data_IF_246429435489
#
_entry.id   IF_246429435489
#
_cell.length_a   1.000
_cell.length_b   1.000
_cell.length_c   1.000
_cell.angle_alpha   90.00
_cell.angle_beta   90.00
_cell.angle_gamma   90.00
#
_symmetry.space_group_name_H-M   'P 1'
#
loop_
_entity.id
_entity.type
_entity.pdbx_description
1 polymer ?
#
# COMPACT_ATOMS: atom_id res chain seq x y z
N UNK A 1 4.94 -11.49 17.27
CA UNK A 1 5.67 -10.29 17.18
C UNK A 1 5.05 -9.10 17.51
N UNK A 2 5.59 -8.32 18.40
CA UNK A 2 4.31 -7.28 19.06
C UNK A 2 5.10 -6.11 18.09
N UNK A 3 3.88 -5.39 17.61
CA UNK A 3 4.43 -4.35 16.65
C UNK A 3 4.71 -2.95 17.43
N UNK A 4 5.64 -2.30 17.36
CA UNK A 4 5.98 -1.30 17.69
C UNK A 4 4.99 0.27 16.77
N UNK A 5 4.48 0.85 18.58
CA UNK A 5 3.59 1.79 17.59
C UNK A 5 4.10 3.55 17.86
N UNK A 6 4.11 4.30 17.03
CA UNK A 6 4.11 5.60 17.10
C UNK A 6 2.54 6.21 17.30
N UNK A 7 2.57 6.66 18.01
CA UNK A 7 1.24 8.22 18.39
C UNK A 7 1.75 9.08 17.88
N UNK A 8 0.93 9.58 16.62
CA UNK A 8 1.34 10.98 16.20
C UNK A 8 0.08 11.68 16.80
N UNK A 9 0.47 13.55 17.03
CA UNK A 9 -0.56 13.90 16.90
C UNK A 9 -1.30 14.75 16.00
N UNK A 10 -1.01 14.66 14.53
CA UNK A 10 -1.15 14.53 13.11
C UNK A 10 -0.39 14.29 12.29
N UNK A 11 -0.63 14.00 11.16
CA UNK A 11 -0.03 13.54 9.82
C UNK A 11 0.64 14.64 9.58
N UNK A 12 1.81 14.70 8.85
CA UNK A 12 3.15 15.46 8.29
C UNK A 12 2.04 15.94 6.87
N UNK A 13 2.78 17.48 6.72
CA UNK A 13 1.92 17.92 5.40
C UNK A 13 2.32 17.54 4.52
N UNK A 14 1.11 17.58 2.88
CA UNK A 14 1.47 16.54 1.84
C UNK A 14 2.66 17.20 1.15
N UNK A 15 3.23 18.30 1.21
CA UNK A 15 4.37 18.72 1.18
C UNK A 15 5.16 18.43 1.16
N UNK A 16 5.88 18.37 2.65
CA UNK A 16 6.72 17.85 3.40
C UNK A 16 6.73 16.10 2.68
N UNK A 17 5.93 15.62 2.97
CA UNK A 17 5.66 13.83 2.17
C UNK A 17 6.39 14.06 0.51
N UNK A 18 5.85 14.65 0.34
CA UNK A 18 6.36 14.70 -1.46
C UNK A 18 7.60 15.03 -1.45
N UNK A 19 8.17 16.03 -0.86
CA UNK A 19 9.52 16.36 -1.16
C UNK A 19 10.88 15.30 -0.46
N UNK A 20 10.24 14.09 0.88
CA UNK A 20 11.08 13.33 0.97
C UNK A 20 10.41 12.00 0.00
N UNK A 21 9.41 11.71 -0.24
CA UNK A 21 9.28 10.88 -1.84
C UNK A 21 10.24 11.15 -2.55
N UNK A 22 10.68 12.22 -3.20
CA UNK A 22 11.28 13.10 -4.24
C UNK A 22 12.92 12.54 -3.60
N UNK A 23 13.69 13.14 -2.80
CA UNK A 23 14.70 12.59 -2.40
C UNK A 23 15.19 11.31 -2.12
N UNK A 24 14.53 10.31 -1.85
CA UNK A 24 14.73 8.81 -1.69
C UNK A 24 14.64 7.81 -3.21
N UNK A 25 15.19 7.93 -3.56
CA UNK A 25 15.64 7.54 -4.83
C UNK A 25 15.84 5.70 -5.22
N UNK A 26 16.47 5.37 -3.97
CA UNK A 26 17.34 3.98 -4.17
C UNK A 26 16.65 3.17 -2.93
N UNK A 27 17.09 1.77 -3.18
CA UNK A 27 16.50 0.78 -2.03
C UNK A 27 17.68 0.84 -1.70
N UNK A 28 17.37 1.01 0.44
CA UNK A 28 18.36 1.31 1.08
C UNK A 28 18.28 -0.35 2.33
N UNK A 29 17.28 -1.66 2.11
CA UNK A 29 17.07 -2.75 2.55
C UNK A 29 16.50 -3.65 2.13
N UNK A 30 16.28 -4.80 3.10
CA UNK A 30 15.27 -6.09 2.23
C UNK A 30 14.55 -6.17 3.59
N UNK A 31 14.06 -5.22 3.91
CA UNK A 31 12.75 -5.53 5.29
C UNK A 31 12.19 -4.64 5.61
N UNK A 32 10.92 -5.00 5.80
CA UNK A 32 10.09 -3.76 5.72
C UNK A 32 10.51 -3.87 7.78
N UNK A 33 10.17 -2.31 8.19
CA UNK A 33 10.30 -2.21 9.52
C UNK A 33 9.01 -2.83 10.52
N UNK A 34 9.10 -3.22 11.29
CA UNK A 34 8.30 -3.54 12.48
C UNK A 34 7.19 -2.35 13.33
N UNK A 35 7.69 -1.31 13.09
CA UNK A 35 7.10 -0.11 13.13
C UNK A 35 5.56 0.17 12.28
N UNK A 36 4.95 0.78 13.05
CA UNK A 36 3.34 1.42 12.76
C UNK A 36 3.25 2.83 13.19
N UNK A 37 2.36 3.50 12.80
CA UNK A 37 2.05 4.92 13.24
C UNK A 37 0.54 4.65 13.05
N UNK A 38 0.26 5.87 14.40
CA UNK A 38 -0.84 5.99 14.73
C UNK A 38 -1.72 7.36 14.67
N UNK A 39 -3.04 7.80 14.77
CA UNK A 39 -3.18 9.11 14.73
C UNK A 39 -4.92 9.39 14.28
N UNK A 40 -5.29 10.10 15.37
CA UNK A 40 -6.54 10.88 15.12
C UNK A 40 -6.67 11.07 14.09
N UNK A 41 -7.72 11.43 13.42
CA UNK A 41 -7.82 11.74 11.59
C UNK A 41 -9.25 12.31 12.21
N UNK A 42 -10.06 13.46 11.92
CA UNK A 42 -11.16 14.36 12.03
C UNK A 42 -11.59 14.15 10.80
N UNK A 43 -12.83 13.82 10.33
CA UNK A 43 -13.87 13.56 9.12
C UNK A 43 -14.06 15.40 9.18
N UNK A 44 -13.59 16.00 7.71
CA UNK A 44 -13.33 17.34 7.37
C UNK A 44 -14.81 17.57 6.29
N UNK A 45 -16.09 18.11 6.88
CA UNK A 45 -17.17 17.92 6.35
C UNK A 45 -16.62 18.54 4.71
N UNK A 46 -16.08 19.35 4.18
CA UNK A 46 -15.60 19.79 3.37
C UNK A 46 -15.38 18.97 2.07
N UNK A 47 -14.35 18.41 2.82
CA UNK A 47 -13.70 17.32 2.14
C UNK A 47 -14.40 16.12 1.60
N UNK A 48 -15.30 15.43 2.65
CA UNK A 48 -15.92 14.66 2.45
C UNK A 48 -17.06 14.96 1.59
N UNK A 49 -17.62 16.01 1.52
CA UNK A 49 -18.96 16.75 0.56
C UNK A 49 -18.44 16.86 -0.72
N UNK A 50 -16.62 17.43 -0.96
CA UNK A 50 -16.47 17.20 -2.57
C UNK A 50 -16.06 15.46 -2.97
N UNK A 51 -15.37 14.97 -2.18
CA UNK A 51 -15.38 13.38 -2.23
C UNK A 51 -16.99 13.00 -3.12
N UNK A 52 -18.01 13.18 -2.09
CA UNK A 52 -19.29 12.35 -2.70
C UNK A 52 -19.81 12.61 -3.90
N UNK A 53 -19.14 14.27 -4.18
CA UNK A 53 -19.99 14.80 -6.03
C UNK A 53 -19.10 14.50 -6.64
N UNK A 54 -17.85 14.00 -6.42
CA UNK A 54 -16.66 13.50 -7.55
C UNK A 54 -17.23 12.02 -7.60
N UNK A 55 -17.57 11.29 -7.03
CA UNK A 55 -17.03 9.84 -6.53
C UNK A 55 -18.79 9.45 -6.95
N UNK A 56 -19.89 10.55 -6.55
CA UNK A 56 -21.18 10.14 -7.17
C UNK A 56 -21.53 9.40 -5.90
N UNK A 57 -21.51 9.46 -4.62
CA UNK A 57 -21.98 8.91 -3.22
C UNK A 57 -22.81 9.52 -2.96
N UNK A 58 -24.17 9.19 -2.30
CA UNK A 58 -25.37 9.28 -1.51
C UNK A 58 -24.96 10.41 -0.64
N UNK A 59 -25.82 11.72 0.01
CA UNK A 59 -24.97 11.96 1.51
C UNK A 59 -26.23 11.40 2.54
N UNK A 60 -26.22 10.15 2.55
CA UNK A 60 -26.78 9.23 3.21
C UNK A 60 -26.61 9.59 5.01
N UNK A 61 -25.59 10.17 5.06
CA UNK A 61 -25.26 10.10 7.19
C UNK A 61 -24.06 9.38 7.32
N UNK A 62 -23.75 8.53 6.50
CA UNK A 62 -22.70 7.25 6.07
C UNK A 62 -21.36 8.05 5.31
N UNK A 63 -19.80 7.48 5.72
CA UNK A 63 -18.88 7.36 4.97
C UNK A 63 -18.76 6.65 3.79
N UNK A 64 -18.87 6.87 2.68
CA UNK A 64 -18.36 5.63 1.70
C UNK A 64 -17.18 5.20 2.21
N UNK A 65 -17.33 3.59 2.15
CA UNK A 65 -16.24 2.66 2.22
C UNK A 65 -15.24 2.90 2.05
N UNK A 66 -14.76 3.98 0.46
CA UNK A 66 -13.86 4.14 0.00
C UNK A 66 -12.55 5.42 0.87
N UNK A 67 -13.54 6.17 1.59
CA UNK A 67 -13.11 7.33 2.53
C UNK A 67 -12.14 7.11 3.32
N UNK A 68 -12.30 6.14 4.54
CA UNK A 68 -11.62 5.83 5.39
C UNK A 68 -10.09 5.97 4.46
N UNK A 69 -10.10 5.34 3.78
CA UNK A 69 -8.22 5.16 2.75
C UNK A 69 -8.06 6.44 2.82
N UNK A 70 -8.74 7.48 1.96
CA UNK A 70 -8.57 8.75 1.61
C UNK A 70 -7.81 9.52 2.74
N UNK A 71 -9.09 9.31 4.08
CA UNK A 71 -8.30 9.79 5.18
C UNK A 71 -6.54 9.53 5.78
N UNK A 72 -6.82 8.03 5.42
CA UNK A 72 -5.31 7.41 5.55
C UNK A 72 -4.27 7.93 4.95
N UNK A 73 -4.49 8.39 4.09
CA UNK A 73 -2.96 8.07 2.64
C UNK A 73 -2.14 9.40 3.30
N UNK A 74 -1.90 10.78 3.97
CA UNK A 74 -0.77 11.12 4.66
C UNK A 74 -0.45 10.01 5.58
N UNK A 75 -1.07 9.40 6.13
CA UNK A 75 0.08 8.67 7.15
C UNK A 75 0.50 7.33 6.55
N UNK A 76 0.04 6.84 5.23
CA UNK A 76 0.36 5.72 4.26
C UNK A 76 1.44 6.38 4.17
N UNK A 77 2.03 7.89 3.44
CA UNK A 77 2.69 8.21 2.72
C UNK A 77 3.92 8.36 4.18
N UNK A 78 3.83 9.03 4.94
CA UNK A 78 4.48 9.44 6.16
C UNK A 78 5.25 8.07 6.45
N UNK A 79 4.37 6.85 6.57
CA UNK A 79 5.08 5.57 7.03
C UNK A 79 6.31 5.26 6.15
N UNK A 80 5.90 5.31 4.20
CA UNK A 80 6.28 4.60 3.07
C UNK A 80 7.58 6.11 3.02
N UNK A 81 7.44 7.43 3.40
CA UNK A 81 9.20 7.93 3.38
C UNK A 81 9.59 8.08 4.61
N UNK A 82 9.44 7.14 5.41
CA UNK A 82 10.03 7.53 6.52
C UNK A 82 11.87 6.62 6.17
N UNK A 83 12.56 7.56 7.46
CA UNK A 83 14.09 6.71 6.73
C UNK A 83 14.39 5.38 7.12
N UNK A 84 13.56 4.42 8.40
CA UNK A 84 13.99 3.50 7.52
C UNK A 84 13.16 2.38 6.99
N UNK A 85 11.95 2.88 5.96
CA UNK A 85 11.35 2.68 5.09
C UNK A 85 12.34 1.93 3.71
N UNK A 86 12.25 0.94 3.65
CA UNK A 86 13.54 0.19 2.75
C UNK A 86 13.31 1.12 1.12
N UNK A 87 12.23 0.82 0.81
CA UNK A 87 12.13 1.09 -0.87
C UNK A 87 11.31 2.83 -1.04
N UNK A 88 11.96 3.22 -2.11
CA UNK A 88 11.55 4.49 -2.58
C UNK A 88 10.15 4.75 -3.03
N UNK A 89 9.27 5.33 -2.60
CA UNK A 89 8.29 5.60 -2.74
C UNK A 89 7.76 6.18 -4.43
N UNK A 90 8.32 6.61 -5.21
CA UNK A 90 8.52 6.50 -6.45
C UNK A 90 8.78 5.49 -6.89
N UNK A 91 8.23 5.03 -7.91
CA UNK A 91 8.44 3.56 -8.91
C UNK A 91 7.61 2.24 -7.76
N UNK A 92 6.92 2.62 -6.67
CA UNK A 92 5.85 1.87 -6.36
C UNK A 92 4.98 1.23 -7.00
N UNK A 93 4.20 0.74 -7.83
CA UNK A 93 3.32 -0.03 -8.11
C UNK A 93 1.92 -0.37 -7.31
N UNK A 94 0.26 0.27 -7.34
CA UNK A 94 -0.47 -0.20 -6.79
C UNK A 94 -1.27 -1.55 -7.33
N UNK A 95 -1.20 -2.96 -7.04
CA UNK A 95 -1.46 -3.85 -7.64
C UNK A 95 -2.57 -4.46 -6.95
N UNK A 96 -3.27 -4.12 -5.96
CA UNK A 96 -4.50 -4.61 -5.23
C UNK A 96 -4.66 -3.75 -4.19
N UNK A 97 -6.08 -3.61 -3.77
CA UNK A 97 -6.54 -3.21 -2.83
C UNK A 97 -7.99 -3.96 -2.17
N UNK A 98 -8.13 -4.07 -1.19
CA UNK A 98 -8.94 -4.52 -0.58
C UNK A 98 -9.30 -3.97 0.91
N UNK A 99 -10.54 -3.59 0.88
CA UNK A 99 -11.62 -2.55 1.91
C UNK A 99 -12.47 -3.42 2.40
N UNK A 100 -12.56 -3.25 3.32
CA UNK A 100 -13.14 -4.54 4.39
C UNK A 100 -14.05 -3.77 5.67
N UNK A 101 -14.92 -3.45 4.78
CA UNK A 101 -16.09 -2.63 6.15
C UNK A 101 -16.86 -3.85 7.02
N UNK A 102 -16.24 -3.34 8.57
CA UNK A 102 -16.70 -4.69 9.59
C UNK A 102 -17.69 -4.14 10.02
N UNK A 103 -17.86 -2.76 10.12
CA UNK A 103 -19.32 -1.86 11.28
C UNK A 103 -19.87 -0.95 10.25
N UNK A 104 -21.49 -0.87 9.97
CA UNK A 104 -21.71 0.40 9.61
C UNK A 104 -21.04 2.07 10.10
N UNK A 105 -20.51 3.00 8.78
CA UNK A 105 -20.15 3.91 9.00
C UNK A 105 -20.24 5.16 9.22
N UNK A 106 -22.04 5.36 9.85
CA UNK A 106 -22.81 6.15 10.40
C UNK A 106 -22.02 6.96 11.57
N UNK A 107 -22.68 8.57 11.64
CA UNK A 107 -22.24 8.99 12.70
C UNK A 107 -20.55 9.30 12.92
N UNK A 108 -20.12 9.15 12.14
CA UNK A 108 -18.14 9.12 11.94
C UNK A 108 -17.76 10.75 12.45
N UNK A 109 -17.14 11.48 13.29
CA UNK A 109 -16.62 12.40 13.64
C UNK A 109 -15.23 12.52 12.95
N UNK A 110 -15.04 11.49 13.63
CA UNK A 110 -13.20 11.11 13.12
C UNK A 110 -13.00 9.60 13.25
N UNK A 111 -11.92 9.48 12.75
CA UNK A 111 -11.13 7.97 12.89
C UNK A 111 -10.33 7.85 13.57
N UNK A 112 -9.50 6.70 14.32
CA UNK A 112 -8.12 6.78 15.12
C UNK A 112 -7.98 5.52 13.79
N UNK A 113 -6.58 6.28 13.54
CA UNK A 113 -6.31 5.26 12.22
C UNK A 113 -4.75 4.86 12.27
N UNK A 114 -4.70 3.26 12.70
CA UNK A 114 -3.17 2.83 12.38
C UNK A 114 -2.81 2.52 10.80
N UNK A 115 -1.52 2.50 10.62
CA UNK A 115 -1.05 2.05 9.89
C UNK A 115 -0.20 1.18 9.82
N UNK A 116 0.32 0.43 8.59
CA UNK A 116 1.67 -0.48 8.70
C UNK A 116 2.44 -1.27 7.59
N UNK A 117 3.28 -1.54 6.88
CA UNK A 117 3.54 -2.45 6.27
C UNK A 117 4.20 -3.95 6.47
N UNK A 118 3.72 -5.20 6.09
CA UNK A 118 3.63 -6.14 6.57
C UNK A 118 3.91 -6.98 5.22
N UNK A 119 4.11 -8.55 5.17
CA UNK A 119 4.46 -9.55 3.91
C UNK A 119 5.13 -9.01 2.61
N UNK A 120 6.37 -8.94 2.79
CA UNK A 120 7.44 -9.05 2.31
C UNK A 120 7.73 -10.00 1.13
N UNK A 121 7.31 -10.31 0.01
CA UNK A 121 7.35 -11.43 -0.67
C UNK A 121 8.18 -10.94 -1.89
N UNK A 122 9.01 -12.26 -2.38
CA UNK A 122 9.83 -12.30 -3.97
C UNK A 122 8.92 -12.17 -5.04
N UNK A 123 8.87 -11.68 -6.15
CA UNK A 123 8.42 -11.28 -6.94
C UNK A 123 8.72 -11.38 -8.94
N UNK A 124 8.41 -11.72 -9.66
CA UNK A 124 9.28 -11.77 -10.84
C UNK A 124 9.57 -10.59 -11.67
N UNK A 125 9.33 -9.72 -11.17
CA UNK A 125 9.61 -8.11 -11.36
C UNK A 125 10.00 -7.23 -10.03
N UNK A 126 10.61 -8.06 -8.76
CA UNK A 126 10.86 -7.30 -7.97
C UNK A 126 10.70 -7.86 -6.84
N UNK A 127 9.66 -6.88 -5.96
CA UNK A 127 9.03 -7.49 -4.55
C UNK A 127 7.64 -6.88 -4.40
N UNK A 128 6.96 -7.85 -3.58
CA UNK A 128 5.71 -7.11 -3.48
C UNK A 128 5.73 -6.74 -2.03
N UNK A 129 5.01 -5.56 -1.16
CA UNK A 129 4.99 -5.88 0.12
C UNK A 129 3.07 -5.54 0.46
N UNK A 130 2.25 -5.78 1.32
CA UNK A 130 1.56 -5.31 1.78
C UNK A 130 1.33 -4.04 2.88
N UNK A 131 0.47 -3.01 2.50
CA UNK A 131 0.32 -2.04 3.76
C UNK A 131 -1.02 -2.01 4.16
N UNK A 132 -1.22 -2.23 5.35
CA UNK A 132 -2.42 -1.88 6.01
C UNK A 132 -2.85 -1.22 6.77
N UNK A 133 -3.64 -0.31 6.35
CA UNK A 133 -4.68 0.51 7.06
C UNK A 133 -5.67 -0.06 8.04
N UNK A 134 -5.72 0.01 9.72
CA UNK A 134 -6.67 0.15 10.34
C UNK A 134 -7.54 0.90 10.73
N UNK A 135 -8.84 1.10 11.07
CA UNK A 135 -9.89 2.42 11.44
C UNK A 135 -10.69 1.98 11.76
N UNK A 136 -10.74 2.64 13.33
CA UNK A 136 -11.19 2.64 14.58
C UNK A 136 -11.98 3.68 14.81
N UNK A 137 -13.44 3.62 15.72
CA UNK A 137 -14.05 4.22 16.81
C UNK A 137 -14.30 4.08 17.77
N UNK A 138 -13.34 4.66 18.85
CA UNK A 138 -13.20 3.89 20.18
C UNK A 138 -12.42 2.82 20.10
N UNK A 139 -13.34 1.75 20.84
CA UNK A 139 -12.53 0.33 20.66
C UNK A 139 -12.91 -0.71 19.78
N UNK A 140 -14.01 -0.19 18.88
CA UNK A 140 -14.56 -0.69 17.45
C UNK A 140 -13.48 -0.73 16.61
N UNK A 141 -13.14 -1.72 15.78
CA UNK A 141 -12.51 -1.97 14.14
C UNK A 141 -13.91 -1.95 13.24
N UNK A 142 -13.94 -0.72 12.34
CA UNK A 142 -14.97 -0.35 11.49
C UNK A 142 -13.91 -0.84 10.19
N UNK A 143 -12.95 -0.61 9.78
CA UNK A 143 -12.72 -0.62 8.28
C UNK A 143 -11.40 -1.32 8.27
N UNK A 144 -10.67 -2.05 7.50
CA UNK A 144 -9.43 -2.73 7.51
C UNK A 144 -9.39 -2.43 5.36
N UNK A 145 -8.32 -1.69 5.55
CA UNK A 145 -7.74 -1.80 3.68
C UNK A 145 -6.52 -2.53 4.31
N UNK A 146 -6.36 -3.33 2.63
CA UNK A 146 -5.26 -4.05 2.57
C UNK A 146 -4.71 -3.57 1.00
N UNK A 147 -3.40 -2.74 1.02
CA UNK A 147 -3.05 -2.16 -0.41
C UNK A 147 -1.72 -2.98 -0.61
N UNK A 148 -1.80 -4.10 -1.32
CA UNK A 148 -0.79 -4.84 -1.88
C UNK A 148 0.31 -3.87 -3.30
N UNK A 149 1.18 -3.30 -2.75
CA UNK A 149 2.41 -2.76 -3.74
C UNK A 149 3.81 -3.31 -3.87
N UNK A 150 3.81 -3.02 -5.67
CA UNK A 150 4.66 -3.76 -6.43
C UNK A 150 6.05 -2.89 -6.22
N UNK A 151 7.36 -3.41 -6.08
CA UNK A 151 8.61 -2.92 -6.23
C UNK A 151 9.01 -3.60 -7.90
N UNK A 152 9.00 -2.24 -8.60
CA UNK A 152 9.88 -2.44 -9.80
C UNK A 152 11.86 -2.98 -9.70
N UNK A 153 12.06 -3.68 -9.81
CA UNK A 153 13.25 -4.23 -9.83
C UNK A 153 14.08 -3.19 -10.87
N UNK A 154 15.26 -2.62 -10.49
CA UNK A 154 16.04 -1.44 -11.34
C UNK A 154 16.98 -2.25 -12.37
N UNK A 155 16.70 -3.72 -12.37
CA UNK A 155 17.47 -4.60 -13.19
C UNK A 155 16.91 -5.19 -14.14
N UNK A 156 16.20 -5.06 -15.28
CA UNK A 156 15.32 -6.00 -15.81
C UNK A 156 16.34 -6.80 -16.21
N UNK A 157 16.37 -8.13 -15.68
CA UNK A 157 16.74 -9.38 -16.73
C UNK A 157 16.76 -9.59 -17.49
N UNK A 158 17.70 -9.61 -18.36
CA UNK A 158 17.34 -9.59 -19.95
C UNK A 158 16.85 -11.25 -19.92
N UNK A 159 15.91 -11.82 -20.17
CA UNK A 159 15.41 -12.96 -20.61
C UNK A 159 16.39 -13.61 -21.43
N UNK A 160 17.31 -14.00 -21.22
CA UNK A 160 18.24 -15.47 -21.68
C UNK A 160 17.63 -16.62 -21.44
N UNK A 161 16.72 -16.87 -22.23
CA UNK A 161 16.12 -18.26 -21.32
C UNK A 161 15.30 -18.62 -22.72
N UNK A 162 16.77 -18.07 -24.10
CA UNK A 162 16.16 -19.09 -25.33
C UNK A 162 17.06 -20.08 -25.75
N UNK A 163 17.92 -21.04 -24.73
CA UNK A 163 18.92 -21.96 -24.69
C UNK A 163 18.17 -22.97 -24.46
N UNK A 164 17.28 -23.48 -24.06
CA UNK A 164 17.11 -25.16 -23.67
C UNK A 164 15.66 -25.58 -24.65
N UNK A 165 15.10 -24.81 -25.88
CA UNK A 165 14.46 -25.43 -27.14
C UNK A 165 15.08 -25.91 -27.91
N UNK A 166 16.46 -25.63 -28.16
CA UNK A 166 16.71 -26.32 -29.55
C UNK A 166 17.53 -27.75 -29.06
N UNK A 167 17.17 -28.35 -27.72
CA UNK A 167 18.09 -30.15 -27.79
C UNK A 167 17.16 -31.14 -28.39
N UNK A 168 15.64 -30.59 -28.29
CA UNK A 168 14.76 -31.85 -28.21
C UNK A 168 14.21 -32.34 -29.39
N UNK A 169 14.85 -31.86 -30.92
CA UNK A 169 14.90 -31.62 -32.35
C UNK A 169 15.32 -32.61 -32.96
N UNK A 170 16.27 -33.56 -32.46
CA UNK A 170 17.58 -34.42 -33.58
C UNK A 170 17.61 -35.79 -33.09
N UNK A 171 16.38 -36.72 -32.89
CA UNK A 171 17.10 -37.59 -33.04
C UNK A 171 15.54 -38.58 -33.76
N UNK A 172 15.54 -39.20 -35.18
CA UNK A 172 16.55 -39.88 -35.72
C UNK A 172 15.79 -40.45 -36.41
N UNK A 173 15.79 -40.15 -38.24
CA UNK A 173 15.70 -40.64 -38.87
C UNK A 173 16.37 -41.88 -39.32
N UNK A 174 16.20 -43.10 -39.74
CA UNK A 174 16.58 -43.93 -40.59
C UNK A 174 16.37 -45.51 -40.30
N UNK A 175 16.65 -46.17 -41.78
CA UNK A 175 15.65 -46.52 -42.82
C UNK A 175 15.69 -48.27 -43.05
N UNK A 176 14.59 -47.92 -44.01
CA UNK A 176 15.31 -49.22 -45.48
C UNK A 176 14.82 -50.57 -44.74
N UNK A 177 13.90 -51.74 -45.05
CA UNK A 177 13.27 -51.90 -46.74
C UNK A 177 12.28 -51.59 -46.95
#
# INVERSE_FOLDING_TARGET
MSRHWHDLHSPASRASLYLRAASKRTISGDHLPDDGLRCFIPVQQGNLGAYRKLCHFPDDGRLPATYPHVMAFNLQLQLMTAPDFPFPLLGLVHLYNRIEVLRPLGGIEGLRVAVYAHNLQPHAKGGTFDLVTEAERGLLDLVTIEDTLGLQSSNPRRPDDRTDQVRAGRQGTHPRE
#
